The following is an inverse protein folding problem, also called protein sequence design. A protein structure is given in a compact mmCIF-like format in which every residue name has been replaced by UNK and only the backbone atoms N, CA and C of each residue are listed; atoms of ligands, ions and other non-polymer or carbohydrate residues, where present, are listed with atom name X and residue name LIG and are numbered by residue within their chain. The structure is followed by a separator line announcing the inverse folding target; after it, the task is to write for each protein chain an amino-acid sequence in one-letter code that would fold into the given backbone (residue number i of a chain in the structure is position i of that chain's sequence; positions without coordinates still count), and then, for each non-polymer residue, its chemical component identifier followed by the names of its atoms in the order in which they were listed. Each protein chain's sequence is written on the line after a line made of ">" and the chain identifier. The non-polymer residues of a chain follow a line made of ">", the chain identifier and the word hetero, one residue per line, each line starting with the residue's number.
data_IF_865865962441
#
_entry.id   IF_865865962441
#
_cell.length_a   1.000
_cell.length_b   1.000
_cell.length_c   1.000
_cell.angle_alpha   90.00
_cell.angle_beta   90.00
_cell.angle_gamma   90.00
#
_symmetry.space_group_name_H-M   'P 1'
#
loop_
_entity.id
_entity.type
_entity.pdbx_description
1 polymer ?
#
# COMPACT_ATOMS: atom_id res chain seq x y z
N UNK A 1 8.50 -11.04 0.50
CA UNK A 1 8.66 -9.64 1.31
C UNK A 1 8.08 -8.84 1.03
N UNK A 2 8.08 -7.68 1.81
CA UNK A 2 7.40 -6.73 2.21
C UNK A 2 7.50 -5.48 3.12
N UNK A 3 6.67 -4.86 3.09
CA UNK A 3 6.39 -3.37 4.19
C UNK A 3 5.51 -2.90 5.21
N UNK A 4 5.37 -4.01 6.53
CA UNK A 4 4.44 -4.05 7.62
C UNK A 4 4.27 -2.48 7.84
N UNK A 5 2.98 -2.57 7.78
CA UNK A 5 2.29 -0.99 8.18
C UNK A 5 1.85 -1.00 9.84
N UNK A 6 2.28 0.28 9.90
CA UNK A 6 1.89 0.50 11.69
C UNK A 6 1.54 2.05 11.63
N UNK A 7 1.05 2.44 12.60
CA UNK A 7 0.41 4.08 12.77
C UNK A 7 -0.57 4.80 11.77
N UNK A 8 -0.86 3.91 11.21
CA UNK A 8 -2.08 3.98 10.31
C UNK A 8 -3.04 5.30 11.04
N UNK A 9 -3.29 6.06 11.13
CA UNK A 9 -4.23 7.56 11.83
C UNK A 9 -5.78 7.14 10.93
N UNK A 10 -6.52 7.25 11.65
CA UNK A 10 -7.83 7.56 11.25
C UNK A 10 -8.11 8.58 10.73
N UNK A 11 -9.16 8.37 9.36
CA UNK A 11 -9.19 9.74 8.32
C UNK A 11 -7.63 10.22 7.46
N UNK A 12 -6.33 9.15 8.00
CA UNK A 12 -5.53 9.43 6.86
C UNK A 12 -6.00 8.65 5.12
N UNK A 13 -5.00 9.18 4.45
CA UNK A 13 -4.97 8.33 2.64
C UNK A 13 -4.78 7.18 3.07
N UNK A 14 -4.05 7.05 3.37
CA UNK A 14 -3.85 5.49 3.69
C UNK A 14 -5.22 4.38 4.40
N UNK A 15 -5.83 5.22 5.25
CA UNK A 15 -7.00 4.72 5.95
C UNK A 15 -8.52 4.86 5.08
N UNK A 16 -8.28 5.55 3.93
CA UNK A 16 -9.18 5.83 3.14
C UNK A 16 -9.19 4.86 1.99
N UNK A 17 -7.56 4.29 1.81
CA UNK A 17 -7.78 3.51 1.12
C UNK A 17 -7.55 1.69 1.69
N UNK A 18 -8.09 1.91 2.85
CA UNK A 18 -8.70 0.67 3.55
C UNK A 18 -7.71 0.00 3.97
N UNK A 19 -6.53 0.39 4.53
CA UNK A 19 -4.93 -0.20 4.87
C UNK A 19 -5.23 0.13 6.44
N UNK A 20 -4.48 -1.21 7.06
CA UNK A 20 -5.08 -1.33 8.61
C UNK A 20 -3.39 -1.42 8.99
N UNK A 21 -3.21 -0.81 10.86
CA UNK A 21 -2.11 -1.29 11.04
C UNK A 21 -2.25 -2.94 11.25
N UNK A 22 -0.82 -3.64 10.62
CA UNK A 22 -0.21 -4.91 10.95
C UNK A 22 -0.67 -5.58 9.72
N UNK A 23 -0.69 -4.67 8.29
CA UNK A 23 -1.02 -5.31 7.46
C UNK A 23 0.19 -5.39 6.80
N UNK A 24 0.73 -5.84 5.21
CA UNK A 24 2.17 -5.98 5.36
C UNK A 24 2.17 -5.74 3.66
N UNK A 25 2.35 -4.42 3.51
CA UNK A 25 2.41 -4.00 1.97
C UNK A 25 3.22 -5.16 0.91
N UNK A 26 2.97 -5.46 0.04
CA UNK A 26 3.55 -6.42 -0.57
C UNK A 26 3.90 -5.90 -2.54
N UNK A 27 2.82 -5.08 -2.98
CA UNK A 27 3.01 -4.53 -4.18
C UNK A 27 2.31 -3.73 -4.00
N UNK A 28 2.32 -2.34 -5.01
CA UNK A 28 1.61 -1.00 -5.22
C UNK A 28 2.03 -0.67 -6.76
N UNK A 29 0.75 -0.78 -7.33
CA UNK A 29 0.55 -0.03 -8.93
C UNK A 29 1.16 -1.14 -9.57
N UNK A 30 1.73 -2.05 -9.13
CA UNK A 30 2.53 -3.13 -10.18
C UNK A 30 4.01 -2.71 -9.79
N UNK A 31 4.83 -2.09 -8.92
CA UNK A 31 5.96 -2.87 -8.28
C UNK A 31 5.67 -3.48 -6.93
N UNK A 32 7.05 -4.36 -6.75
CA UNK A 32 6.94 -5.01 -5.93
C UNK A 32 8.23 -4.27 -4.95
N UNK A 33 7.66 -4.60 -3.03
CA UNK A 33 8.09 -3.70 -2.75
C UNK A 33 9.27 -4.54 -1.52
N UNK A 34 9.94 -4.99 -2.08
CA UNK A 34 10.80 -5.93 -1.29
C UNK A 34 12.29 -5.26 -0.83
N UNK A 35 12.59 -3.88 -1.61
CA UNK A 35 13.84 -3.40 -1.09
C UNK A 35 13.15 -1.53 -0.61
N UNK A 36 14.05 -0.92 0.26
CA UNK A 36 13.68 0.13 0.51
C UNK A 36 13.76 1.30 -0.56
N UNK A 37 14.55 1.23 -1.31
CA UNK A 37 14.51 2.16 -2.80
C UNK A 37 13.52 1.85 -3.54
N UNK A 38 12.72 0.75 -3.88
CA UNK A 38 11.16 0.25 -4.50
C UNK A 38 10.34 1.34 -3.57
N UNK A 39 10.25 0.69 -2.23
CA UNK A 39 9.19 1.81 -1.66
C UNK A 39 9.32 2.80 -1.78
N UNK A 40 10.19 3.85 -1.70
CA UNK A 40 10.66 5.17 -1.68
C UNK A 40 9.43 5.16 -3.48
N UNK A 41 10.26 4.74 -4.39
CA UNK A 41 9.32 5.08 -5.36
C UNK A 41 7.92 4.66 -5.83
N UNK A 42 7.91 3.77 -5.02
CA UNK A 42 6.26 3.13 -4.63
C UNK A 42 6.10 4.62 -4.09
N UNK A 43 6.15 5.21 -3.02
CA UNK A 43 5.58 6.19 -2.16
C UNK A 43 5.16 7.41 -3.28
N UNK A 44 6.10 7.82 -4.37
CA UNK A 44 6.18 8.98 -5.56
C UNK A 44 5.45 8.54 -6.32
N UNK A 45 4.88 7.14 -7.07
CA UNK A 45 4.09 6.61 -7.98
C UNK A 45 2.57 6.84 -7.54
N UNK A 46 2.80 6.84 -6.10
CA UNK A 46 1.78 6.91 -4.90
C UNK A 46 0.61 8.39 -5.66
N UNK A 47 1.65 9.20 -4.78
CA UNK A 47 1.06 10.51 -5.36
C UNK A 47 0.62 11.35 -6.28
N UNK A 48 1.26 10.60 -7.56
CA UNK A 48 0.64 11.21 -9.10
C UNK A 48 -0.27 10.16 -9.42
N UNK A 49 -0.56 8.92 -8.58
CA UNK A 49 -1.52 7.84 -9.46
C UNK A 49 -2.85 8.30 -9.20
N UNK A 50 -3.66 8.36 -10.97
CA UNK A 50 -5.23 8.50 -10.50
C UNK A 50 -5.63 7.22 -9.84
N UNK A 51 -5.45 5.89 -10.56
CA UNK A 51 -5.63 4.52 -9.77
C UNK A 51 -4.33 3.72 -9.15
N UNK A 52 -4.90 3.44 -8.08
CA UNK A 52 -4.12 2.62 -7.18
C UNK A 52 -3.80 1.06 -6.91
N UNK A 53 -3.72 0.46 -7.48
CA UNK A 53 -3.77 -1.03 -6.79
C UNK A 53 -2.47 -1.54 -5.79
N UNK A 54 -2.93 -1.89 -4.77
CA UNK A 54 -2.55 -2.71 -3.53
C UNK A 54 -2.55 -4.12 -3.28
N UNK A 55 -1.48 -4.82 -3.37
CA UNK A 55 -1.52 -5.57 -2.83
C UNK A 55 -1.07 -5.85 -1.36
N UNK A 56 -1.81 -6.74 -0.34
CA UNK A 56 -1.52 -7.03 1.04
C UNK A 56 -1.78 -7.89 1.17
N UNK A 57 -0.54 -8.44 2.48
CA UNK A 57 -1.15 -9.36 3.46
C UNK A 57 -1.83 -8.98 4.79
N UNK A 58 -2.77 -9.76 5.27
CA UNK A 58 -3.99 -9.07 6.12
C UNK A 58 -3.77 -10.47 6.88
N UNK A 59 -3.38 -10.76 8.15
CA UNK A 59 -3.38 -11.80 9.09
C UNK A 59 -3.05 -13.32 8.28
N UNK A 60 -1.72 -12.86 7.81
CA UNK A 60 -1.59 -13.98 6.50
C UNK A 60 -2.64 -14.34 5.54
N UNK A 61 -3.19 -13.17 5.05
CA UNK A 61 -3.93 -13.89 4.10
C UNK A 61 -3.93 -12.65 2.35
N UNK A 62 -3.57 -12.82 1.59
CA UNK A 62 -3.59 -12.06 0.71
C UNK A 62 -5.03 -11.48 -0.06
N UNK A 63 -4.54 -9.85 0.01
CA UNK A 63 -5.89 -8.89 -0.23
C UNK A 63 -5.48 -7.98 -1.16
N UNK A 64 -6.14 -8.00 -2.61
CA UNK A 64 -5.93 -6.87 -3.34
C UNK A 64 -7.10 -5.88 -3.08
N UNK A 65 -6.55 -4.86 -3.49
CA UNK A 65 -7.45 -3.42 -3.83
C UNK A 65 -7.28 -2.64 -4.59
N UNK A 66 -8.46 -1.73 -4.95
CA UNK A 66 -8.13 -0.94 -6.39
C UNK A 66 -8.92 -0.08 -5.92
N UNK A 67 -8.21 0.98 -6.05
CA UNK A 67 -8.62 2.50 -5.86
C UNK A 67 -8.58 3.32 -7.21
N UNK A 68 -9.44 4.48 -7.77
CA UNK A 68 -9.29 5.35 -8.31
C UNK A 68 -9.38 6.53 -7.51
N UNK A 69 -8.65 7.79 -7.51
CA UNK A 69 -8.30 8.60 -6.82
C UNK A 69 -8.86 9.80 -7.97
N UNK A 70 -9.92 10.72 -7.60
CA UNK A 70 -10.62 11.33 -8.42
C UNK A 70 -9.59 12.80 -7.79
#
# INVERSE_FOLDING_TARGET
>A
MGFKLFSIREESFYSRLGLRNGDVLQRINGLDLDSPDKALEAFTTLRDARRIELQIERGGAPVRKTFDVQ
#
